data_IF_139552185051
#
_entry.id   IF_139552185051
#
_cell.length_a   1.000
_cell.length_b   1.000
_cell.length_c   1.000
_cell.angle_alpha   90.00
_cell.angle_beta   90.00
_cell.angle_gamma   90.00
#
_symmetry.space_group_name_H-M   'P 1'
#
loop_
_entity.id
_entity.type
_entity.pdbx_description
1 polymer ?
#
# COMPACT_ATOMS: atom_id res chain seq x y z
N UNK A 1 -25.98 -18.23 -6.59
CA UNK A 1 -25.11 -16.88 -5.89
C UNK A 1 -24.11 -16.28 -6.42
N UNK A 2 -23.64 -15.61 -5.86
CA UNK A 2 -22.57 -14.73 -7.12
C UNK A 2 -21.24 -15.56 -6.56
N UNK A 3 -20.71 -15.83 -7.57
CA UNK A 3 -19.32 -16.43 -7.31
C UNK A 3 -18.75 -15.26 -7.07
N UNK A 4 -17.70 -15.17 -6.21
CA UNK A 4 -16.45 -14.36 -5.67
C UNK A 4 -15.82 -13.69 -7.30
N UNK A 5 -16.27 -12.61 -7.57
CA UNK A 5 -15.82 -11.84 -8.78
C UNK A 5 -14.72 -11.16 -8.21
N UNK A 6 -14.19 -11.21 -7.34
CA UNK A 6 -12.89 -9.97 -7.35
C UNK A 6 -11.50 -10.23 -8.17
N UNK A 7 -11.00 -9.40 -8.36
CA UNK A 7 -10.13 -9.50 -9.49
C UNK A 7 -8.83 -10.18 -8.32
N UNK A 8 -7.47 -9.98 -8.64
CA UNK A 8 -6.31 -10.47 -8.42
C UNK A 8 -6.02 -9.36 -7.22
N UNK A 9 -6.55 -8.16 -8.15
CA UNK A 9 -5.64 -6.99 -6.97
C UNK A 9 -6.53 -6.93 -5.99
N UNK A 10 -8.12 -7.14 -5.74
CA UNK A 10 -8.42 -7.04 -4.48
C UNK A 10 -8.28 -8.25 -3.98
N UNK A 11 -7.95 -9.50 -4.29
CA UNK A 11 -7.90 -10.81 -3.04
C UNK A 11 -6.43 -10.16 -2.23
N UNK A 12 -5.49 -9.43 -3.25
CA UNK A 12 -3.91 -9.12 -2.75
C UNK A 12 -4.22 -8.46 -1.86
N UNK A 13 -4.87 -7.38 -2.13
CA UNK A 13 -5.86 -5.97 -0.94
C UNK A 13 -5.90 -6.79 0.47
N UNK A 14 -7.10 -7.28 0.42
CA UNK A 14 -7.57 -8.44 1.64
C UNK A 14 -6.30 -9.23 2.46
N UNK A 15 -5.75 -10.01 1.93
CA UNK A 15 -4.57 -10.60 2.27
C UNK A 15 -3.36 -9.47 2.79
N UNK A 16 -3.13 -8.34 2.25
CA UNK A 16 -2.21 -7.48 2.62
C UNK A 16 -3.09 -6.72 3.66
N UNK A 17 -4.13 -6.66 3.89
CA UNK A 17 -5.18 -6.14 4.98
C UNK A 17 -4.60 -6.84 6.21
N UNK A 18 -4.85 -8.98 6.06
CA UNK A 18 -5.03 -9.62 7.04
C UNK A 18 -3.19 -9.32 7.88
N UNK A 19 -2.67 -9.47 6.74
CA UNK A 19 -1.04 -9.52 7.07
C UNK A 19 -1.02 -8.07 8.44
N UNK A 20 -0.99 -7.07 7.50
CA UNK A 20 -0.94 -5.78 8.41
C UNK A 20 -1.46 -5.79 9.99
N UNK A 21 -2.68 -6.46 9.82
CA UNK A 21 -3.76 -5.94 11.43
C UNK A 21 -3.15 -7.08 12.18
N UNK A 22 -2.19 -8.48 11.34
CA UNK A 22 -1.64 -9.42 12.64
C UNK A 22 -0.43 -9.44 12.76
N UNK A 23 -0.08 -7.83 12.38
CA UNK A 23 1.12 -7.03 12.58
C UNK A 23 0.91 -5.70 13.54
N UNK A 24 -0.10 -6.11 13.67
CA UNK A 24 -0.41 -4.86 14.70
C UNK A 24 -1.07 -3.13 14.34
N UNK A 25 -1.21 -3.49 13.10
CA UNK A 25 -1.38 -2.02 12.18
C UNK A 25 -3.00 -1.79 12.44
N UNK A 26 -3.13 -0.42 12.43
CA UNK A 26 -4.23 -0.03 12.21
C UNK A 26 -4.98 0.51 10.88
N UNK A 27 -5.79 -0.16 10.34
CA UNK A 27 -5.88 -0.28 8.93
C UNK A 27 -6.95 1.47 8.75
N UNK A 28 -6.63 2.59 8.29
CA UNK A 28 -7.41 3.76 8.30
C UNK A 28 -8.10 3.38 7.38
N UNK A 29 -7.79 3.26 6.07
CA UNK A 29 -8.34 3.45 4.75
C UNK A 29 -7.99 2.70 4.08
N UNK A 30 -8.90 2.15 2.97
CA UNK A 30 -8.34 1.59 1.99
C UNK A 30 -9.12 2.13 0.52
N UNK A 31 -7.68 1.89 -0.75
CA UNK A 31 -8.30 2.44 -1.98
C UNK A 31 -8.46 4.20 -2.10
N UNK A 32 -7.78 4.64 -1.17
CA UNK A 32 -7.83 6.11 -1.22
C UNK A 32 -7.74 6.76 -2.82
N UNK A 33 -8.17 7.49 -3.56
CA UNK A 33 -8.35 7.86 -4.37
C UNK A 33 -8.40 9.22 -4.56
N UNK A 34 -8.05 9.93 -5.52
CA UNK A 34 -8.01 11.53 -5.83
C UNK A 34 -7.77 11.39 -6.96
N UNK A 35 -7.76 13.13 -7.54
CA UNK A 35 -7.40 12.93 -9.13
C UNK A 35 -5.60 12.91 -9.15
N UNK A 36 -5.07 12.82 -8.25
CA UNK A 36 -3.72 12.43 -8.59
C UNK A 36 -3.31 11.26 -8.46
N UNK A 37 -3.60 10.53 -7.84
CA UNK A 37 -3.95 8.51 -8.18
C UNK A 37 -4.63 8.15 -7.02
N UNK A 38 -4.08 6.99 -6.90
CA UNK A 38 -4.69 6.09 -5.64
C UNK A 38 -3.90 5.28 -4.81
N UNK A 39 -4.44 5.07 -3.72
CA UNK A 39 -3.20 4.82 -3.05
C UNK A 39 -3.79 3.16 -2.23
N UNK A 40 -3.36 2.20 -1.87
CA UNK A 40 -4.14 0.67 -1.87
C UNK A 40 -4.74 0.98 -0.51
N UNK A 41 -3.92 0.98 1.06
CA UNK A 41 -3.98 0.72 1.71
C UNK A 41 -3.06 1.49 2.58
N UNK A 42 -4.24 2.60 3.74
CA UNK A 42 -3.32 3.62 4.50
C UNK A 42 -3.79 3.35 5.88
N UNK A 43 -2.56 3.19 6.47
CA UNK A 43 -2.71 2.04 7.45
C UNK A 43 -1.65 3.03 8.53
N UNK A 44 -1.56 2.76 10.13
CA UNK A 44 -0.87 3.18 11.16
C UNK A 44 -0.23 2.24 11.76
N UNK A 45 0.84 2.35 11.73
CA UNK A 45 1.80 0.89 12.59
C UNK A 45 2.27 1.09 14.04
N UNK A 46 2.24 0.24 14.87
CA UNK A 46 2.43 0.25 16.43
C UNK A 46 2.67 1.70 16.65
N UNK A 47 3.96 2.14 16.14
CA UNK A 47 4.78 3.94 16.66
C UNK A 47 4.11 4.96 16.25
N UNK A 48 2.52 4.56 15.35
CA UNK A 48 1.74 5.52 15.02
C UNK A 48 2.23 6.03 13.86
N UNK A 49 3.41 5.53 13.17
CA UNK A 49 3.80 6.07 11.91
C UNK A 49 2.74 5.88 10.66
N UNK A 50 2.67 6.55 10.35
CA UNK A 50 1.32 6.83 8.80
C UNK A 50 2.01 6.26 7.60
N UNK A 51 1.56 4.95 7.21
CA UNK A 51 1.87 3.59 6.25
C UNK A 51 1.11 4.08 5.31
N UNK A 52 1.52 4.16 3.61
CA UNK A 52 1.50 4.32 2.70
C UNK A 52 1.72 3.44 1.48
N UNK A 53 0.70 2.46 1.87
CA UNK A 53 1.16 0.94 1.32
C UNK A 53 0.58 0.69 -0.26
N UNK A 54 1.35 0.40 -1.13
CA UNK A 54 1.03 -0.14 -2.02
C UNK A 54 1.43 -1.74 -2.32
N UNK A 55 0.24 -2.56 -2.49
CA UNK A 55 -0.04 -3.59 -2.53
C UNK A 55 0.33 -4.22 -4.19
N UNK A 56 1.26 -5.09 -4.16
CA UNK A 56 1.80 -5.74 -5.56
C UNK A 56 0.80 -7.22 -5.05
N UNK A 57 -0.13 -7.49 -5.93
CA UNK A 57 -0.53 -9.37 -6.43
C UNK A 57 0.86 -9.95 -7.02
N UNK A 58 1.11 -10.84 -6.60
CA UNK A 58 2.15 -11.38 -7.52
C UNK A 58 1.83 -13.32 -7.99
N UNK A 59 1.86 -13.49 -9.22
CA UNK A 59 1.83 -14.80 -9.85
C UNK A 59 2.86 -15.79 -9.48
N UNK A 60 2.60 -16.94 -9.88
CA UNK A 60 4.22 -17.99 -9.51
C UNK A 60 5.01 -17.42 -10.59
N UNK A 61 4.87 -16.80 -11.65
CA UNK A 61 5.43 -16.42 -13.03
C UNK A 61 6.18 -15.16 -12.58
N UNK A 62 5.92 -14.44 -11.39
CA UNK A 62 6.70 -13.41 -11.56
C UNK A 62 8.14 -12.87 -10.68
N UNK A 63 8.87 -12.50 -11.34
CA UNK A 63 10.00 -12.23 -11.60
C UNK A 63 10.61 -10.93 -10.95
N UNK A 64 11.45 -10.71 -10.44
CA UNK A 64 12.20 -9.45 -10.12
C UNK A 64 11.13 -9.21 -8.46
N UNK A 65 11.94 -7.81 -8.08
CA UNK A 65 12.06 -7.23 -6.62
C UNK A 65 10.47 -6.05 -6.62
N UNK A 66 9.68 -6.39 -5.70
CA UNK A 66 8.77 -5.81 -6.03
C UNK A 66 8.70 -4.54 -6.07
N UNK A 67 9.56 -3.54 -5.44
CA UNK A 67 10.19 -1.90 -5.38
C UNK A 67 10.14 -2.30 -6.74
N UNK A 68 10.58 -2.91 -7.77
CA UNK A 68 10.91 -2.48 -9.40
C UNK A 68 9.62 -2.24 -10.35
N UNK A 69 8.00 -2.64 -9.47
CA UNK A 69 6.62 -2.33 -9.81
C UNK A 69 6.42 -1.03 -9.45
N UNK A 70 6.73 -0.39 -8.92
CA UNK A 70 7.11 1.27 -8.43
C UNK A 70 7.99 2.30 -9.10
N UNK A 71 7.32 2.68 -10.77
CA UNK A 71 8.38 3.64 -11.05
C UNK A 71 8.74 4.77 -10.51
N UNK A 72 9.55 5.46 -10.83
CA UNK A 72 9.59 6.92 -10.46
C UNK A 72 8.56 7.82 -10.49
N UNK A 73 8.08 7.66 -11.54
CA UNK A 73 6.68 8.16 -11.97
C UNK A 73 5.51 8.13 -11.39
N UNK A 74 5.61 6.96 -10.58
CA UNK A 74 4.40 6.38 -9.88
C UNK A 74 4.76 6.57 -8.58
N UNK A 75 5.74 6.77 -8.08
CA UNK A 75 6.34 7.24 -6.42
C UNK A 75 6.12 8.66 -6.52
N UNK A 76 6.21 9.83 -7.72
CA UNK A 76 5.72 10.93 -8.03
C UNK A 76 4.08 11.24 -7.54
N UNK A 77 3.16 10.12 -8.26
CA UNK A 77 1.83 10.14 -7.66
C UNK A 77 1.45 9.84 -6.54
N UNK A 78 2.07 8.99 -6.08
CA UNK A 78 2.05 8.44 -4.71
C UNK A 78 1.82 9.30 -3.70
N UNK A 79 3.01 10.26 -3.83
CA UNK A 79 3.28 11.45 -2.72
C UNK A 79 2.72 12.29 -3.17
N UNK A 80 2.08 12.33 -4.11
CA UNK A 80 0.88 13.53 -4.44
C UNK A 80 -0.33 13.34 -3.62
N UNK A 81 -0.34 12.02 -4.20
CA UNK A 81 -2.20 11.18 -3.09
C UNK A 81 -1.94 11.39 -1.55
N UNK A 82 -0.89 11.67 -1.31
CA UNK A 82 -0.70 11.02 0.14
C UNK A 82 -1.23 12.45 0.89
N UNK A 83 -0.25 13.33 -0.19
CA UNK A 83 -0.20 15.38 0.68
C UNK A 83 -1.73 15.42 0.41
N UNK A 84 -2.88 14.85 -0.48
CA UNK A 84 -4.14 15.21 -0.38
C UNK A 84 -4.72 14.57 0.59
N UNK A 85 -4.65 13.34 1.12
CA UNK A 85 -4.78 12.25 1.88
C UNK A 85 -4.59 13.80 3.72
N UNK A 86 -3.01 13.27 3.41
CA UNK A 86 -2.86 14.38 4.90
C UNK A 86 -3.54 15.66 4.74
N UNK A 87 -3.95 16.64 3.84
CA UNK A 87 -4.82 17.66 3.68
C UNK A 87 -6.17 17.64 4.22
N UNK A 88 -7.03 16.39 3.51
CA UNK A 88 -8.44 16.29 3.82
C UNK A 88 -8.32 15.92 5.07
N UNK A 89 -7.35 14.99 5.87
CA UNK A 89 -7.60 14.96 7.34
C UNK A 89 -6.84 16.22 8.29
N UNK A 90 -6.58 17.31 8.07
CA UNK A 90 -5.67 18.29 8.27
C UNK A 90 -4.70 17.30 9.39
N UNK A 91 -3.85 16.53 8.80
CA UNK A 91 -2.24 15.83 9.69
C UNK A 91 -1.56 16.65 8.93
N UNK A 92 -0.88 17.14 10.29
CA UNK A 92 -0.09 18.47 9.93
C UNK A 92 1.48 17.67 10.27
N UNK A 93 1.74 17.42 11.54
CA UNK A 93 3.11 17.01 12.20
C UNK A 93 2.78 14.93 12.08
N UNK A 94 2.97 14.05 11.45
CA UNK A 94 3.32 13.13 11.56
C UNK A 94 4.09 12.14 10.65
N UNK A 95 4.88 11.38 11.52
CA UNK A 95 5.91 10.60 10.58
C UNK A 95 5.09 9.51 9.83
N UNK A 96 5.91 9.38 8.47
CA UNK A 96 5.41 9.04 7.22
C UNK A 96 6.32 8.08 6.27
N UNK A 97 5.91 7.12 5.88
CA UNK A 97 6.40 6.49 5.22
C UNK A 97 5.68 5.45 3.69
N UNK A 98 6.33 5.11 3.11
CA UNK A 98 6.09 4.32 1.82
C UNK A 98 6.23 2.96 2.08
N UNK A 99 5.32 1.66 1.67
CA UNK A 99 5.76 0.75 2.03
C UNK A 99 5.12 0.19 0.62
N UNK A 100 5.73 -1.25 0.30
CA UNK A 100 5.10 -2.48 -0.70
C UNK A 100 4.84 -3.57 0.34
N UNK A 101 3.92 -3.87 0.09
CA UNK A 101 3.19 -5.56 0.82
C UNK A 101 2.99 -5.90 -0.59
N UNK A 102 3.92 -7.26 -1.14
CA UNK A 102 3.86 -8.42 -1.70
C UNK A 102 3.04 -9.48 -1.43
N UNK A 103 2.11 -10.02 -2.01
CA UNK A 103 1.10 -11.54 -1.82
C UNK A 103 1.23 -12.17 -3.17
N UNK A 104 2.02 -12.91 -2.51
CA UNK A 104 1.57 -14.55 -3.69
C UNK A 104 0.60 -14.90 -3.49
N UNK A 105 -0.14 -15.14 -4.82
CA UNK A 105 -1.79 -15.68 -4.75
C UNK A 105 -1.73 -16.82 -4.59
N UNK A 106 -0.72 -17.53 -5.17
CA UNK A 106 -0.83 -19.36 -5.45
C UNK A 106 -0.31 -19.77 -3.55
N UNK A 107 0.26 -18.94 -2.69
CA UNK A 107 0.19 -19.65 -1.94
C UNK A 107 0.27 -18.68 -0.06
N UNK A 108 -0.33 -17.40 -0.84
CA UNK A 108 -0.82 -16.20 -0.11
C UNK A 108 -0.05 -15.95 0.96
N UNK A 109 1.60 -15.89 0.47
CA UNK A 109 2.88 -15.41 1.21
C UNK A 109 3.03 -14.14 1.36
N UNK A 110 3.08 -13.72 1.80
CA UNK A 110 3.05 -12.03 2.09
C UNK A 110 4.33 -11.98 2.78
N UNK A 111 5.12 -10.46 1.87
CA UNK A 111 5.82 -10.11 2.68
C UNK A 111 6.14 -8.45 2.38
N UNK A 112 6.36 -7.52 3.45
CA UNK A 112 6.44 -5.86 3.24
C UNK A 112 7.75 -5.71 3.14
N UNK A 113 7.97 -4.29 2.60
CA UNK A 113 9.12 -3.48 2.45
C UNK A 113 8.58 -2.72 2.97
N UNK A 114 9.44 -2.38 4.13
CA UNK A 114 9.12 -0.81 4.77
C UNK A 114 10.14 0.23 4.33
N UNK A 115 9.43 1.20 3.72
CA UNK A 115 10.45 2.65 3.14
C UNK A 115 10.89 2.29 2.03
N UNK A 116 9.83 1.49 1.01
CA UNK A 116 10.43 1.13 -0.16
C UNK A 116 10.81 2.26 -0.95
N UNK A 117 10.94 3.50 -0.73
CA UNK A 117 11.53 4.53 -1.75
C UNK A 117 11.37 6.16 -0.81
N UNK A 118 12.41 6.63 -0.84
CA UNK A 118 12.23 7.86 -0.24
C UNK A 118 11.17 9.12 -0.85
N UNK A 119 10.87 9.70 0.20
CA UNK A 119 10.06 10.81 -0.33
C UNK A 119 10.58 12.21 -0.06
N UNK A 120 11.94 12.32 -0.12
CA UNK A 120 12.51 13.52 0.28
C UNK A 120 12.79 14.32 -0.80
N UNK A 121 12.69 13.98 -1.89
CA UNK A 121 12.77 14.94 -2.99
C UNK A 121 11.55 15.12 -4.13
N UNK A 122 10.57 15.84 -2.63
CA UNK A 122 9.53 16.65 -4.16
C UNK A 122 8.50 17.52 -3.14
#
# INVERSE_FOLDING_TARGET
>A
MLKDSRSAGSKGEDLACKFLKKDKYKILEKNFSCRQGEIDIIAEDRKGVLCFVEVKARSRDDHGLPVEAVTHSKQKRLLATAFIYLENKRIKSKDMRFDIVSVYLVNEETQIIKNAFDVNYY
#
